data_IF_649417165151
#
_entry.id   IF_649417165151
#
_cell.length_a   1.000
_cell.length_b   1.000
_cell.length_c   1.000
_cell.angle_alpha   90.00
_cell.angle_beta   90.00
_cell.angle_gamma   90.00
#
_symmetry.space_group_name_H-M   'P 1'
#
loop_
_entity.id
_entity.type
_entity.pdbx_description
1 polymer ?
#
# COMPACT_ATOMS: atom_id res chain seq x y z
N UNK A 1 -5.52 40.81 -41.39
CA UNK A 1 -6.67 40.79 -39.71
C UNK A 1 -7.27 39.26 -39.77
N UNK A 2 -7.86 38.51 -41.19
CA UNK A 2 -7.98 37.48 -40.64
C UNK A 2 -7.34 36.46 -39.98
N UNK A 3 -5.97 36.29 -40.48
CA UNK A 3 -4.95 35.21 -40.00
C UNK A 3 -4.59 35.75 -38.50
N UNK A 4 -4.88 37.25 -38.33
CA UNK A 4 -4.32 37.53 -36.89
C UNK A 4 -5.31 36.83 -35.62
N UNK A 5 -6.63 36.79 -36.08
CA UNK A 5 -7.52 36.76 -35.28
C UNK A 5 -7.79 35.00 -35.08
N UNK A 6 -6.81 34.57 -36.14
CA UNK A 6 -6.84 32.89 -35.89
C UNK A 6 -6.30 32.14 -35.28
N UNK A 7 -4.63 33.42 -34.92
CA UNK A 7 -3.40 33.12 -34.15
C UNK A 7 -3.79 33.66 -32.48
N UNK A 8 -5.03 34.41 -32.50
CA UNK A 8 -5.72 35.07 -31.32
C UNK A 8 -6.44 33.28 -30.66
N UNK A 9 -7.39 32.77 -31.32
CA UNK A 9 -8.08 31.89 -30.54
C UNK A 9 -7.11 30.38 -30.58
N UNK A 10 -6.23 30.30 -31.28
CA UNK A 10 -5.11 28.93 -30.66
C UNK A 10 -4.64 29.20 -29.49
N UNK A 11 -4.32 30.78 -28.83
CA UNK A 11 -3.43 31.28 -27.79
C UNK A 11 -4.87 30.84 -26.67
N UNK A 12 -5.61 31.04 -27.02
CA UNK A 12 -6.97 30.66 -25.84
C UNK A 12 -7.08 28.84 -25.52
N UNK A 13 -6.31 28.29 -26.47
CA UNK A 13 -6.95 27.07 -26.06
C UNK A 13 -5.57 26.51 -24.56
N UNK A 14 -6.24 27.23 -23.81
CA UNK A 14 -5.65 27.01 -22.51
C UNK A 14 -5.65 25.61 -22.50
N UNK A 15 -4.79 24.59 -21.65
CA UNK A 15 -4.84 23.40 -21.26
C UNK A 15 -5.78 23.45 -20.26
N UNK A 16 -6.94 22.40 -20.55
CA UNK A 16 -8.20 22.28 -20.08
C UNK A 16 -7.42 20.98 -19.03
N UNK A 17 -6.96 21.84 -17.55
CA UNK A 17 -6.63 20.53 -16.95
C UNK A 17 -7.97 20.45 -15.85
N UNK A 18 -8.11 19.09 -16.20
CA UNK A 18 -9.39 17.92 -15.68
C UNK A 18 -9.09 18.21 -14.11
N UNK A 19 -10.22 19.00 -13.66
CA UNK A 19 -10.67 19.53 -11.95
C UNK A 19 -10.63 17.82 -11.16
N UNK A 20 -9.41 18.05 -10.29
CA UNK A 20 -9.82 16.65 -9.78
C UNK A 20 -10.83 16.80 -8.40
N UNK A 21 -11.83 16.03 -8.67
CA UNK A 21 -12.83 16.03 -7.90
C UNK A 21 -13.07 15.18 -6.33
N UNK A 22 -12.29 15.56 -5.25
CA UNK A 22 -12.01 14.75 -4.28
C UNK A 22 -13.45 14.71 -3.50
N UNK A 23 -14.09 13.36 -3.05
CA UNK A 23 -15.04 13.27 -2.41
C UNK A 23 -15.09 12.88 -1.10
N UNK A 24 -15.70 13.51 0.02
CA UNK A 24 -15.93 14.09 1.27
C UNK A 24 -17.18 13.17 1.79
N UNK A 25 -17.21 11.74 2.26
CA UNK A 25 -18.53 11.22 2.93
C UNK A 25 -18.38 11.15 4.61
N UNK A 26 -19.58 12.11 4.82
CA UNK A 26 -20.22 12.17 6.21
C UNK A 26 -21.29 11.98 6.84
N UNK A 27 -21.67 10.62 7.51
CA UNK A 27 -23.02 10.46 7.89
C UNK A 27 -23.70 9.76 6.88
N UNK A 28 -23.45 9.50 5.55
CA UNK A 28 -24.30 9.10 4.67
C UNK A 28 -24.51 10.39 3.54
N UNK A 29 -23.96 11.46 3.81
CA UNK A 29 -24.10 12.47 2.96
C UNK A 29 -22.63 12.64 2.22
N UNK A 30 -22.83 12.99 0.87
CA UNK A 30 -21.53 13.06 0.04
C UNK A 30 -21.20 14.95 0.06
N UNK A 31 -20.02 15.16 -0.05
CA UNK A 31 -19.45 16.44 -0.38
C UNK A 31 -18.57 16.28 -1.18
N UNK A 32 -18.15 17.13 -2.85
CA UNK A 32 -17.47 17.34 -3.70
C UNK A 32 -16.51 18.54 -3.35
N UNK A 33 -15.19 18.58 -3.56
CA UNK A 33 -14.36 19.49 -3.65
C UNK A 33 -13.85 19.46 -4.67
N UNK A 34 -13.56 20.59 -5.63
CA UNK A 34 -12.81 20.13 -6.67
C UNK A 34 -11.98 21.91 -7.40
N UNK A 35 -11.42 22.69 -5.72
CA UNK A 35 -10.30 22.93 -5.50
C UNK A 35 -9.34 23.41 -6.27
N UNK A 36 -8.29 23.91 -6.04
CA UNK A 36 -7.06 24.04 -6.18
C UNK A 36 -5.89 23.05 -5.38
N UNK A 37 -6.68 22.53 -4.12
CA UNK A 37 -6.24 21.96 -3.26
C UNK A 37 -7.55 21.35 -2.46
N UNK A 38 -8.07 20.08 -3.60
CA UNK A 38 -9.53 19.44 -3.20
C UNK A 38 -9.21 18.54 -1.87
N UNK A 39 -7.84 17.86 -1.87
CA UNK A 39 -7.67 16.83 -0.54
C UNK A 39 -7.67 18.16 0.89
N UNK A 40 -6.60 19.14 0.64
CA UNK A 40 -6.76 19.88 2.16
C UNK A 40 -7.52 19.96 2.41
N UNK A 41 -8.88 20.77 1.07
CA UNK A 41 -10.54 21.37 1.89
C UNK A 41 -11.18 19.97 2.02
N UNK A 42 -11.29 19.02 1.41
CA UNK A 42 -11.94 17.72 2.07
C UNK A 42 -11.16 17.13 3.37
N UNK A 43 -10.28 16.85 3.83
CA UNK A 43 -10.04 17.35 5.03
C UNK A 43 -10.20 17.98 6.29
N UNK A 44 -10.12 19.72 5.61
CA UNK A 44 -10.16 20.36 6.90
C UNK A 44 -12.06 20.49 6.92
N UNK A 45 -12.69 20.04 6.04
CA UNK A 45 -13.99 20.00 6.39
C UNK A 45 -14.50 18.36 7.12
N UNK A 46 -13.45 17.65 7.11
CA UNK A 46 -13.77 16.27 7.69
C UNK A 46 -14.37 16.12 8.95
N UNK A 47 -14.44 15.53 9.89
CA UNK A 47 -14.02 14.83 11.27
C UNK A 47 -14.34 13.43 11.32
N UNK A 48 -14.03 12.78 12.64
CA UNK A 48 -13.47 11.77 13.37
C UNK A 48 -14.32 10.42 12.35
N UNK A 49 -13.91 9.24 11.75
CA UNK A 49 -15.09 8.28 11.42
C UNK A 49 -15.14 8.55 9.82
N UNK A 50 -15.16 9.93 9.44
CA UNK A 50 -15.35 9.88 7.53
C UNK A 50 -14.76 9.46 6.98
N UNK A 51 -14.82 9.25 5.44
CA UNK A 51 -14.36 8.58 4.46
C UNK A 51 -13.96 9.97 3.15
N UNK A 52 -12.74 9.95 2.68
CA UNK A 52 -11.89 10.71 1.90
C UNK A 52 -12.33 9.35 0.61
N UNK A 53 -12.54 9.87 -0.85
CA UNK A 53 -12.39 9.13 -2.05
C UNK A 53 -11.56 10.27 -2.96
N UNK A 54 -10.33 9.60 -2.87
CA UNK A 54 -9.14 10.70 -3.62
C UNK A 54 -9.72 9.85 -5.74
N UNK A 55 -9.70 10.48 -6.58
CA UNK A 55 -9.68 10.19 -7.79
C UNK A 55 -8.17 10.16 -8.16
N UNK A 56 -7.75 9.30 -9.91
CA UNK A 56 -6.57 9.65 -10.09
C UNK A 56 -5.93 11.11 -9.93
N UNK A 57 -4.83 11.03 -10.05
CA UNK A 57 -4.17 12.30 -9.71
C UNK A 57 -2.99 12.62 -8.96
N UNK A 58 -2.01 13.65 -8.74
CA UNK A 58 -1.19 14.08 -7.70
C UNK A 58 -1.90 14.54 -6.69
N UNK A 59 -1.82 14.13 -5.23
CA UNK A 59 -2.22 15.11 -4.39
C UNK A 59 -0.79 15.79 -3.33
N UNK A 60 -1.00 17.24 -2.77
CA UNK A 60 0.24 17.14 -1.95
C UNK A 60 0.67 16.31 -0.21
N UNK A 61 1.22 15.95 0.38
CA UNK A 61 1.15 15.68 1.82
C UNK A 61 0.12 15.48 2.85
N UNK A 62 0.07 14.65 3.22
CA UNK A 62 -1.22 15.20 4.28
C UNK A 62 -0.80 14.68 6.16
N UNK A 63 -0.77 15.42 6.72
CA UNK A 63 -1.00 15.32 8.50
C UNK A 63 -2.61 14.52 8.14
N UNK A 64 -2.44 13.42 9.48
CA UNK A 64 -3.34 12.80 9.66
C UNK A 64 -3.70 13.68 11.24
N UNK A 65 -4.64 13.81 11.87
CA UNK A 65 -4.99 14.21 13.26
C UNK A 65 -6.83 14.08 13.54
N UNK A 66 -6.45 13.46 13.27
CA UNK A 66 -8.05 12.85 13.26
C UNK A 66 -8.39 11.52 12.55
N UNK A 67 -9.27 10.33 13.22
CA UNK A 67 -9.47 9.12 12.31
C UNK A 67 -10.44 9.02 11.13
N UNK A 68 -9.76 9.30 9.81
CA UNK A 68 -10.16 9.10 8.91
C UNK A 68 -9.57 7.51 7.66
N UNK A 69 -10.72 7.19 6.79
CA UNK A 69 -10.97 5.89 6.45
C UNK A 69 -10.28 6.90 4.75
N UNK A 70 -9.62 6.51 3.91
CA UNK A 70 -8.83 7.31 2.82
C UNK A 70 -8.81 6.42 2.04
N UNK A 71 -9.40 6.43 0.29
CA UNK A 71 -9.23 5.21 -0.74
C UNK A 71 -8.20 6.25 -1.74
N UNK A 72 -7.76 5.59 -2.23
CA UNK A 72 -7.24 6.12 -3.58
C UNK A 72 -7.85 4.95 -4.62
N UNK A 73 -7.63 5.30 -6.03
CA UNK A 73 -8.15 4.61 -7.07
C UNK A 73 -7.04 3.68 -7.73
N UNK A 74 -5.73 3.34 -6.57
CA UNK A 74 -5.22 2.27 -7.17
C UNK A 74 -3.54 3.28 -7.06
N UNK A 75 -2.26 2.12 -7.24
CA UNK A 75 -1.44 2.69 -7.54
C UNK A 75 -0.91 1.63 -8.75
N UNK A 76 -0.97 0.71 -9.53
CA UNK A 76 -0.88 0.05 -10.58
C UNK A 76 -1.31 0.69 -11.70
N UNK A 77 -0.67 1.43 -12.74
CA UNK A 77 -0.81 2.04 -13.75
C UNK A 77 -1.71 1.43 -14.63
N UNK A 78 -1.83 0.09 -15.29
CA UNK A 78 -2.64 -1.00 -15.66
C UNK A 78 -4.31 -1.05 -15.25
N UNK A 79 -4.14 -1.40 -13.90
CA UNK A 79 -5.17 -1.37 -12.96
C UNK A 79 -6.05 -0.39 -12.89
N UNK A 80 -5.24 1.09 -13.01
CA UNK A 80 -5.81 2.06 -12.62
C UNK A 80 -5.76 3.37 -14.35
N UNK A 81 -5.36 2.82 -15.30
CA UNK A 81 -5.67 3.26 -16.51
C UNK A 81 -6.85 4.31 -16.87
N UNK A 82 -8.05 4.07 -17.09
CA UNK A 82 -9.45 4.94 -16.55
C UNK A 82 -8.73 6.23 -15.82
N UNK A 83 -8.65 5.79 -14.66
CA UNK A 83 -9.43 6.66 -13.36
C UNK A 83 -7.59 7.75 -13.40
N UNK A 84 -6.24 7.03 -13.68
CA UNK A 84 -5.16 7.58 -13.28
C UNK A 84 -4.98 6.86 -11.83
N UNK A 85 -3.12 7.03 -11.55
CA UNK A 85 -3.30 6.35 -10.22
C UNK A 85 -3.16 7.37 -9.74
N UNK A 86 -3.62 6.97 -8.11
CA UNK A 86 -3.64 8.14 -6.61
C UNK A 86 -2.67 8.18 -6.15
N UNK A 87 -1.57 9.34 -6.82
CA UNK A 87 -0.86 10.13 -5.42
C UNK A 87 -0.35 10.50 -4.92
N UNK A 88 -0.63 10.40 -3.53
CA UNK A 88 -0.03 11.85 -2.36
C UNK A 88 1.35 11.63 -2.40
N UNK A 89 1.70 12.65 -1.74
CA UNK A 89 3.18 12.87 -1.48
C UNK A 89 3.82 11.57 -0.35
N UNK A 90 3.17 12.42 1.15
CA UNK A 90 3.40 11.19 1.83
C UNK A 90 1.86 11.14 2.98
N UNK A 91 1.72 10.54 3.87
CA UNK A 91 0.76 10.63 5.08
C UNK A 91 2.02 10.39 6.45
N UNK A 92 1.36 11.60 7.09
CA UNK A 92 1.85 11.64 8.54
C UNK A 92 0.73 11.06 9.52
N UNK A 93 0.75 10.19 10.17
CA UNK A 93 -0.10 9.95 11.39
C UNK A 93 0.38 10.96 12.36
N UNK A 94 -0.31 11.41 12.98
CA UNK A 94 0.12 12.50 14.54
C UNK A 94 -1.74 11.54 15.01
N UNK A 95 -1.14 12.52 16.74
CA UNK A 95 -1.85 12.01 17.82
C UNK A 95 -3.52 12.60 17.28
N UNK A 96 -4.36 11.72 17.42
CA UNK A 96 -5.82 11.63 17.18
C UNK A 96 -6.52 10.84 16.20
N UNK A 97 -5.06 10.36 15.28
CA UNK A 97 -5.50 9.57 13.68
C UNK A 97 -5.83 7.93 14.45
N UNK A 98 -5.87 7.74 15.93
CA UNK A 98 -5.97 6.22 15.80
C UNK A 98 -7.21 5.71 14.92
N UNK A 99 -7.22 4.59 14.70
CA UNK A 99 -8.35 3.82 13.46
C UNK A 99 -8.05 4.03 12.59
N UNK A 100 -7.66 5.25 12.05
CA UNK A 100 -7.55 5.49 10.60
C UNK A 100 -7.11 4.17 9.62
N UNK A 101 -7.88 3.86 8.35
CA UNK A 101 -7.93 3.17 7.10
C UNK A 101 -7.09 4.32 5.84
N UNK A 102 -6.24 3.70 5.55
CA UNK A 102 -5.40 4.15 4.18
C UNK A 102 -5.43 2.96 2.99
N UNK A 103 -5.71 3.10 1.54
CA UNK A 103 -6.21 2.21 0.51
C UNK A 103 -6.12 2.48 -0.57
N UNK A 104 -4.78 1.92 -1.49
CA UNK A 104 -5.02 2.14 -3.19
C UNK A 104 -4.42 3.50 -3.01
N UNK A 105 -3.28 3.59 -2.36
CA UNK A 105 -2.43 4.95 -2.48
C UNK A 105 -1.08 4.23 -3.17
N UNK A 106 -0.83 5.47 -4.24
CA UNK A 106 1.00 5.96 -4.36
C UNK A 106 1.05 7.08 -3.58
N UNK A 107 2.28 6.48 -2.68
CA UNK A 107 3.10 7.39 -1.69
C UNK A 107 4.95 7.12 -1.75
N UNK A 108 5.27 8.24 -2.90
CA UNK A 108 6.46 8.11 -2.79
C UNK A 108 7.35 8.56 -1.89
N UNK A 109 6.75 9.65 -0.78
CA UNK A 109 7.42 9.71 0.20
C UNK A 109 7.23 9.51 1.52
N UNK A 110 6.40 8.17 1.42
CA UNK A 110 5.57 7.03 2.50
C UNK A 110 5.18 7.26 3.82
N UNK A 111 4.55 6.89 4.39
CA UNK A 111 3.80 6.57 5.33
C UNK A 111 4.66 6.81 7.05
N UNK A 112 4.15 7.67 7.60
CA UNK A 112 5.52 8.22 9.08
C UNK A 112 4.28 8.31 10.37
N UNK A 113 4.70 7.49 11.15
CA UNK A 113 4.24 7.58 12.38
C UNK A 113 5.00 8.56 13.36
N UNK A 114 4.28 9.18 13.75
CA UNK A 114 4.79 11.07 14.69
C UNK A 114 5.94 10.02 15.63
N UNK A 115 6.52 10.81 16.07
CA UNK A 115 7.83 10.57 16.92
C UNK A 115 7.12 10.95 18.54
N UNK A 116 7.80 9.66 19.26
CA UNK A 116 7.05 9.70 20.39
C UNK A 116 5.92 9.92 20.91
N UNK A 117 4.70 9.56 19.75
CA UNK A 117 3.73 9.59 19.90
C UNK A 117 2.66 7.97 19.28
N UNK A 118 1.81 7.54 20.46
CA UNK A 118 1.43 6.06 20.42
C UNK A 118 -0.15 6.12 19.23
N UNK A 119 -0.27 5.63 18.38
CA UNK A 119 -0.84 5.73 17.42
C UNK A 119 -1.19 4.17 17.30
N UNK A 120 -2.79 3.99 17.21
CA UNK A 120 -2.89 2.67 17.53
C UNK A 120 -4.07 2.05 16.61
N UNK A 121 -4.29 0.72 16.15
CA UNK A 121 -5.62 0.38 15.37
C UNK A 121 -5.47 0.97 13.47
N UNK A 122 -4.51 1.41 13.42
CA UNK A 122 -4.28 1.88 11.82
C UNK A 122 -3.98 0.66 10.69
N UNK A 123 -5.00 1.18 9.86
CA UNK A 123 -4.66 -0.19 8.60
C UNK A 123 -4.16 0.26 7.49
N UNK A 124 -3.01 -0.28 6.89
CA UNK A 124 -2.59 0.31 5.23
C UNK A 124 -2.83 -1.10 4.99
N UNK A 125 -3.17 -1.07 3.58
CA UNK A 125 -3.13 -1.72 2.47
C UNK A 125 -3.12 -1.21 0.91
N UNK A 126 -2.70 -2.15 0.22
CA UNK A 126 -3.09 -2.10 -1.54
C UNK A 126 -2.21 -0.27 -1.87
N UNK A 127 -1.35 -0.32 -0.51
CA UNK A 127 -0.48 1.18 -1.22
C UNK A 127 1.05 0.68 -1.85
N UNK A 128 1.31 1.01 -2.50
CA UNK A 128 2.81 1.18 -2.87
C UNK A 128 3.18 2.71 -2.02
N UNK A 129 4.09 2.41 -0.82
CA UNK A 129 4.32 3.69 -0.17
C UNK A 129 6.70 3.45 -0.23
N UNK A 130 6.99 4.67 -0.15
CA UNK A 130 8.49 4.37 -0.37
C UNK A 130 9.22 3.98 0.93
N UNK A 131 8.26 4.54 2.06
CA UNK A 131 8.84 3.59 3.29
C UNK A 131 7.50 3.34 3.96
N UNK A 132 7.39 2.57 5.27
CA UNK A 132 6.38 2.96 6.00
C UNK A 132 7.00 2.75 7.75
N UNK A 133 7.26 4.06 8.43
CA UNK A 133 8.22 4.31 9.35
C UNK A 133 7.95 4.64 10.68
N UNK A 134 8.22 3.91 11.67
CA UNK A 134 7.05 4.28 13.35
C UNK A 134 8.32 4.94 13.75
N UNK A 135 8.43 5.82 13.99
CA UNK A 135 9.76 7.54 14.50
C UNK A 135 9.94 6.86 15.86
N UNK A 136 10.34 6.71 16.92
CA UNK A 136 10.64 6.42 18.22
C UNK A 136 11.49 6.26 19.18
N UNK A 137 12.20 6.64 19.54
CA UNK A 137 13.26 5.74 20.58
C UNK A 137 12.50 4.47 21.32
N UNK A 138 12.82 3.55 21.87
CA UNK A 138 12.37 2.25 22.14
C UNK A 138 11.81 2.89 23.55
N UNK A 139 10.84 3.34 24.03
CA UNK A 139 10.23 3.72 24.70
C UNK A 139 8.86 3.12 24.55
N UNK A 140 8.64 1.66 25.60
CA UNK A 140 6.98 0.87 25.43
C UNK A 140 5.91 1.87 25.84
N UNK A 141 6.00 3.40 26.24
CA UNK A 141 5.02 4.15 26.60
C UNK A 141 4.36 4.56 25.59
N UNK A 142 4.88 4.23 23.96
CA UNK A 142 4.63 5.15 22.55
C UNK A 142 4.83 3.73 21.35
N UNK A 143 4.49 2.67 22.05
CA UNK A 143 4.52 1.53 21.00
C UNK A 143 3.08 1.51 20.89
N UNK A 144 3.12 1.47 19.60
CA UNK A 144 1.52 1.68 18.23
C UNK A 144 0.94 0.24 18.33
N UNK A 145 0.14 0.27 18.38
CA UNK A 145 -0.75 -1.45 19.15
C UNK A 145 -1.67 -1.73 18.02
N UNK A 146 -2.22 -2.75 17.33
CA UNK A 146 -3.11 -3.09 16.93
C UNK A 146 -2.93 -2.62 14.95
N UNK A 147 -1.68 -2.41 14.67
CA UNK A 147 -1.61 -2.35 13.44
C UNK A 147 -1.44 -3.41 12.46
N UNK A 148 -2.26 -2.79 11.45
CA UNK A 148 -2.32 -3.89 10.32
C UNK A 148 -1.86 -3.58 8.99
N UNK A 149 -0.30 -3.84 8.87
CA UNK A 149 -0.02 -3.75 7.26
C UNK A 149 -0.50 -5.16 6.34
N UNK A 150 -1.22 -5.33 5.07
CA UNK A 150 -1.54 -6.20 4.34
C UNK A 150 -1.25 -5.38 2.65
N UNK A 151 -1.16 -6.59 2.19
CA UNK A 151 -0.53 -6.29 0.50
C UNK A 151 -0.41 -5.20 -0.15
N UNK A 152 0.47 -4.56 0.85
CA UNK A 152 1.24 -3.11 -0.05
C UNK A 152 2.59 -3.48 -0.86
N UNK A 153 3.04 -2.66 -1.44
CA UNK A 153 4.53 -3.00 -2.10
C UNK A 153 5.08 -1.60 -1.53
N UNK A 154 6.20 -1.84 -0.42
CA UNK A 154 7.38 -1.24 0.59
C UNK A 154 8.58 -1.40 0.37
N UNK A 155 9.35 -0.11 -0.01
CA UNK A 155 10.94 0.09 -0.25
C UNK A 155 11.04 -0.19 1.07
N UNK A 156 11.01 0.60 1.99
CA UNK A 156 11.37 -0.25 3.37
C UNK A 156 10.22 0.20 4.76
N UNK A 157 10.32 -0.38 5.83
CA UNK A 157 9.65 -1.08 6.95
C UNK A 157 10.49 -0.53 7.87
N UNK A 158 10.64 0.45 8.92
CA UNK A 158 10.68 0.66 10.03
C UNK A 158 9.99 0.54 11.26
N UNK A 159 10.11 -0.63 11.88
CA UNK A 159 9.22 -1.06 12.97
C UNK A 159 9.23 -1.12 14.73
N UNK A 160 10.09 0.08 14.28
CA UNK A 160 11.00 0.43 15.88
C UNK A 160 9.88 0.63 17.19
N UNK A 161 9.09 1.22 16.91
CA UNK A 161 8.21 1.44 18.25
C UNK A 161 6.48 0.99 17.96
N UNK A 162 6.82 -0.59 17.74
CA UNK A 162 5.27 -1.40 17.54
C UNK A 162 5.53 -2.36 18.66
N UNK A 163 3.88 -2.63 19.32
CA UNK A 163 4.19 -4.36 19.55
C UNK A 163 2.53 -5.08 19.23
N UNK A 164 3.03 -6.04 18.45
CA UNK A 164 1.62 -6.75 18.47
C UNK A 164 1.39 -6.70 16.88
N UNK A 165 2.48 -5.53 16.20
CA UNK A 165 2.35 -5.46 14.32
C UNK A 165 2.00 -6.58 13.61
N UNK A 166 0.93 -6.49 12.76
CA UNK A 166 0.33 -7.46 11.76
C UNK A 166 1.01 -7.00 10.06
N UNK A 167 1.93 -7.98 9.55
CA UNK A 167 2.72 -7.50 8.64
C UNK A 167 2.34 -8.60 7.32
N UNK A 168 1.03 -8.77 6.63
CA UNK A 168 0.91 -9.85 6.41
C UNK A 168 0.91 -9.72 4.51
N UNK A 169 1.67 -10.58 3.73
CA UNK A 169 1.16 -10.40 2.08
C UNK A 169 1.57 -9.17 1.51
N UNK A 170 2.49 -8.73 2.09
CA UNK A 170 3.33 -6.88 1.22
C UNK A 170 4.54 -7.68 0.33
N UNK A 171 4.84 -7.29 -0.47
CA UNK A 171 6.26 -7.36 -1.30
C UNK A 171 6.86 -6.23 -0.66
N UNK A 172 8.27 -6.43 -0.42
CA UNK A 172 8.74 -5.74 0.62
C UNK A 172 10.61 -5.65 0.34
N UNK A 173 11.31 -4.34 0.35
CA UNK A 173 12.51 -4.50 -0.02
C UNK A 173 13.34 -4.67 1.34
N UNK A 174 13.41 -3.99 2.32
CA UNK A 174 13.73 -4.02 3.52
C UNK A 174 12.70 -3.80 4.81
N UNK A 175 13.32 -4.62 5.78
CA UNK A 175 12.41 -4.97 7.08
C UNK A 175 13.58 -4.19 8.11
N UNK A 176 13.24 -2.85 8.54
CA UNK A 176 14.57 -2.57 9.92
C UNK A 176 13.34 -3.18 11.27
N UNK A 177 13.35 -3.35 12.47
CA UNK A 177 13.64 -3.38 13.53
C UNK A 177 12.25 -3.70 13.51
N UNK A 178 12.08 -4.84 13.87
CA UNK A 178 10.70 -5.42 13.56
C UNK A 178 9.71 -5.56 14.77
N UNK A 179 10.03 -4.54 15.85
CA UNK A 179 9.35 -4.32 17.12
C UNK A 179 9.00 -5.51 18.03
N UNK A 180 8.43 -5.54 18.84
CA UNK A 180 8.05 -6.87 19.82
C UNK A 180 6.80 -7.21 19.57
N UNK A 181 6.93 -8.85 20.10
CA UNK A 181 5.58 -9.54 19.65
C UNK A 181 5.00 -9.29 18.27
N UNK A 182 5.94 -9.23 16.87
CA UNK A 182 5.17 -8.52 16.15
C UNK A 182 5.26 -9.65 15.01
N UNK A 183 3.72 -10.08 14.32
CA UNK A 183 4.07 -10.80 13.46
C UNK A 183 3.51 -10.81 11.87
N UNK A 184 4.79 -11.43 11.58
CA UNK A 184 5.33 -10.93 10.02
C UNK A 184 5.31 -12.35 9.34
N UNK A 185 4.19 -12.46 8.49
CA UNK A 185 3.24 -13.54 7.55
C UNK A 185 3.40 -13.06 5.87
N UNK A 186 3.38 -14.66 5.54
CA UNK A 186 3.24 -14.15 4.06
C UNK A 186 3.60 -13.26 3.44
N UNK A 187 4.60 -12.79 3.09
CA UNK A 187 5.52 -11.90 2.83
C UNK A 187 6.45 -12.35 1.98
N UNK A 188 6.85 -11.64 0.90
CA UNK A 188 8.12 -11.27 0.12
C UNK A 188 9.16 -10.37 0.78
N UNK A 189 10.17 -10.46 0.85
CA UNK A 189 11.21 -9.78 1.62
C UNK A 189 12.50 -9.62 1.43
N UNK A 190 13.00 -8.84 0.67
CA UNK A 190 14.58 -8.88 -0.08
C UNK A 190 15.34 -8.68 1.23
N UNK A 191 15.54 -7.80 2.08
CA UNK A 191 16.26 -7.78 3.11
C UNK A 191 16.29 -7.51 5.01
N UNK A 192 16.05 -8.19 5.45
CA UNK A 192 15.60 -8.46 6.97
C UNK A 192 17.05 -8.04 7.88
N UNK A 193 16.60 -6.79 8.52
CA UNK A 193 17.58 -6.31 9.05
C UNK A 193 17.58 -5.72 10.52
N UNK A 194 17.90 -6.41 11.82
CA UNK A 194 18.09 -5.88 13.18
C UNK A 194 16.63 -6.05 13.70
N UNK A 195 16.66 -7.61 13.12
CA UNK A 195 15.06 -8.04 13.67
C UNK A 195 15.10 -9.07 14.96
N UNK A 196 14.18 -8.54 16.33
CA UNK A 196 13.99 -9.51 17.54
C UNK A 196 12.98 -9.24 17.80
N UNK A 197 12.36 -10.70 18.24
CA UNK A 197 11.17 -10.57 19.31
C UNK A 197 10.20 -11.08 18.67
N UNK A 198 10.39 -11.45 17.32
CA UNK A 198 9.13 -11.64 16.20
C UNK A 198 8.76 -12.68 15.72
N UNK A 199 7.47 -12.79 15.31
CA UNK A 199 7.43 -14.53 14.28
C UNK A 199 6.79 -14.05 13.25
N UNK A 200 8.24 -14.54 12.20
CA UNK A 200 8.63 -14.57 11.19
C UNK A 200 7.90 -16.14 10.68
N UNK A 201 6.37 -16.20 9.51
CA UNK A 201 6.08 -17.44 9.41
C UNK A 201 5.61 -17.23 7.78
N UNK A 202 6.37 -18.41 7.14
CA UNK A 202 5.70 -18.58 5.68
C UNK A 202 5.89 -17.49 4.75
N UNK A 203 7.23 -16.96 4.91
CA UNK A 203 7.85 -15.50 4.39
C UNK A 203 8.67 -16.49 3.57
N UNK A 204 8.93 -15.27 2.04
CA UNK A 204 10.00 -15.81 1.00
C UNK A 204 11.34 -14.65 1.81
N UNK A 205 12.71 -15.25 2.18
CA UNK A 205 13.45 -14.22 2.56
C UNK A 205 14.70 -14.49 2.19
N UNK A 206 14.82 -13.25 1.08
CA UNK A 206 16.68 -13.09 0.42
C UNK A 206 17.24 -13.25 0.88
N UNK A 207 17.50 -12.04 2.07
CA UNK A 207 18.96 -11.54 2.79
C UNK A 207 18.12 -11.51 4.70
N UNK A 208 19.48 -11.71 4.99
CA UNK A 208 19.29 -11.13 6.42
C UNK A 208 20.15 -10.65 7.26
N UNK A 209 20.91 -9.76 8.13
CA UNK A 209 21.57 -9.34 8.61
C UNK A 209 22.14 -10.49 9.66
N UNK A 210 23.49 -9.97 10.56
CA UNK A 210 23.73 -10.27 11.68
C UNK A 210 22.76 -9.77 12.79
N UNK A 211 22.27 -8.94 12.80
CA UNK A 211 21.60 -8.03 13.44
C UNK A 211 20.40 -9.06 13.98
N UNK A 212 20.13 -10.32 14.11
CA UNK A 212 18.53 -10.89 14.07
C UNK A 212 18.51 -11.92 15.31
N UNK A 213 17.83 -12.02 16.10
CA UNK A 213 18.31 -12.71 17.42
C UNK A 213 16.55 -12.72 18.02
N UNK A 214 16.56 -13.39 18.93
CA UNK A 214 15.15 -13.97 19.64
C UNK A 214 13.92 -14.14 18.98
N UNK A 215 13.72 -14.44 17.64
CA UNK A 215 12.84 -14.48 17.01
C UNK A 215 12.20 -16.03 16.97
N UNK A 216 11.53 -16.48 16.38
CA UNK A 216 10.60 -17.67 15.66
C UNK A 216 10.66 -17.43 14.25
N UNK A 217 11.11 -18.30 13.65
CA UNK A 217 11.03 -18.44 12.02
C UNK A 217 10.29 -20.20 11.86
N UNK A 218 8.99 -19.89 10.83
CA UNK A 218 8.23 -21.18 10.82
C UNK A 218 8.11 -21.28 9.27
N UNK A 219 8.27 -22.19 8.94
CA UNK A 219 7.68 -22.36 7.22
C UNK A 219 7.74 -21.62 6.53
N UNK A 220 9.43 -20.78 6.66
CA UNK A 220 10.03 -19.05 5.89
C UNK A 220 10.68 -20.27 4.88
N UNK A 221 10.70 -19.84 3.53
CA UNK A 221 11.55 -19.73 2.46
C UNK A 221 13.08 -19.01 2.25
N UNK A 222 14.43 -19.28 2.69
CA UNK A 222 15.97 -18.25 3.01
C UNK A 222 16.71 -18.82 1.91
N UNK A 223 17.21 -18.13 1.51
CA UNK A 223 17.95 -18.07 0.46
C UNK A 223 19.33 -18.71 1.02
N UNK A 224 19.61 -18.36 2.24
CA UNK A 224 20.66 -18.86 3.12
C UNK A 224 20.06 -19.54 4.43
N UNK A 225 20.81 -20.69 5.14
CA UNK A 225 20.37 -21.11 6.13
C UNK A 225 21.33 -20.36 7.58
N UNK A 226 20.48 -19.82 8.41
CA UNK A 226 20.81 -18.81 9.37
C UNK A 226 22.25 -19.42 10.55
N UNK A 227 23.51 -18.67 10.23
CA UNK A 227 23.69 -19.16 11.76
C UNK A 227 22.96 -19.40 13.26
N UNK A 228 23.45 -20.82 13.96
CA UNK A 228 22.82 -20.73 15.03
C UNK A 228 23.22 -19.16 15.73
N UNK A 229 21.89 -19.10 16.89
CA UNK A 229 21.93 -17.53 17.52
C UNK A 229 20.70 -18.15 18.90
N UNK A 230 19.96 -16.94 19.36
CA UNK A 230 18.52 -17.17 19.79
C UNK A 230 17.70 -17.27 19.47
N UNK A 231 17.63 -17.52 18.22
CA UNK A 231 16.61 -17.73 17.29
C UNK A 231 15.84 -19.23 16.92
N UNK A 232 14.86 -19.16 17.17
CA UNK A 232 13.97 -20.86 17.22
C UNK A 232 13.99 -20.86 16.03
N UNK A 233 14.05 -22.04 15.16
CA UNK A 233 14.11 -22.44 13.81
C UNK A 233 12.68 -23.57 13.29
N UNK A 234 11.74 -23.99 12.65
CA UNK A 234 10.99 -24.70 12.52
C UNK A 234 10.15 -24.78 11.07
N UNK A 235 10.69 -26.24 10.29
CA UNK A 235 9.95 -26.36 8.83
C UNK A 235 10.82 -25.03 7.97
N UNK A 236 11.27 -24.43 8.09
CA UNK A 236 11.90 -23.66 7.34
C UNK A 236 12.72 -24.39 5.88
N UNK A 237 12.86 -23.72 5.02
CA UNK A 237 13.10 -24.09 3.48
C UNK A 237 14.56 -23.44 3.19
N UNK A 238 15.58 -24.07 3.29
CA UNK A 238 17.06 -23.10 3.73
C UNK A 238 17.72 -23.59 2.16
N UNK A 239 18.36 -22.37 1.81
CA UNK A 239 19.84 -22.43 0.46
C UNK A 239 18.68 -22.86 -0.84
N UNK A 240 17.82 -22.02 -0.77
CA UNK A 240 16.77 -22.06 -1.88
C UNK A 240 17.18 -20.48 -2.73
N UNK A 241 17.50 -20.89 -4.06
CA UNK A 241 18.09 -20.17 -5.11
C UNK A 241 16.97 -19.19 -5.59
N UNK A 242 16.75 -17.87 -5.07
CA UNK A 242 15.80 -16.84 -5.16
C UNK A 242 15.92 -16.44 -7.02
N UNK A 243 16.88 -16.35 -8.02
CA UNK A 243 16.75 -16.21 -8.81
C UNK A 243 16.22 -17.13 -9.79
N UNK A 244 15.81 -18.37 -9.02
CA UNK A 244 15.20 -19.64 -9.66
C UNK A 244 13.47 -19.31 -8.93
N UNK A 245 13.29 -18.70 -8.26
CA UNK A 245 11.86 -19.59 -7.18
C UNK A 245 10.96 -18.74 -7.58
N UNK A 246 10.72 -17.40 -8.36
CA UNK A 246 9.46 -16.46 -9.15
C UNK A 246 9.42 -17.03 -10.81
N UNK A 247 8.08 -17.08 -10.95
CA UNK A 247 7.82 -17.07 -12.67
C UNK A 247 8.21 -16.19 -12.93
N UNK A 248 8.59 -14.28 -12.22
CA UNK A 248 9.46 -13.49 -13.15
C UNK A 248 9.67 -12.61 -11.47
N UNK A 249 10.94 -12.24 -11.63
CA UNK A 249 11.19 -11.48 -11.15
C UNK A 249 12.63 -10.47 -11.76
N UNK A 250 12.44 -9.01 -11.50
CA UNK A 250 13.49 -8.36 -12.52
C UNK A 250 14.22 -8.22 -11.14
N UNK A 251 13.75 -7.37 -10.32
CA UNK A 251 14.71 -6.01 -9.39
C UNK A 251 13.67 -6.48 -8.25
N UNK A 252 13.86 -5.99 -7.25
CA UNK A 252 13.10 -6.05 -5.58
C UNK A 252 11.52 -6.35 -6.07
N UNK A 253 11.37 -5.13 -6.78
CA UNK A 253 9.94 -4.69 -7.56
C UNK A 253 9.67 -4.65 -9.14
N UNK A 254 9.13 -4.77 -9.86
CA UNK A 254 8.34 -4.04 -10.45
C UNK A 254 7.21 -4.30 -11.11
N UNK A 255 6.14 -3.46 -11.85
CA UNK A 255 4.37 -3.78 -11.85
C UNK A 255 4.49 -5.17 -12.62
N UNK A 256 5.71 -5.32 -13.76
CA UNK A 256 5.55 -6.66 -14.63
C UNK A 256 6.08 -7.39 -13.77
N UNK A 257 6.36 -7.69 -12.84
CA UNK A 257 6.81 -8.95 -12.15
C UNK A 257 5.05 -9.70 -11.54
N UNK A 258 6.14 -11.16 -11.71
CA UNK A 258 5.15 -12.45 -11.44
C UNK A 258 5.71 -13.08 -10.23
N UNK A 259 4.98 -12.77 -8.96
CA UNK A 259 5.83 -13.63 -7.50
C UNK A 259 4.98 -14.57 -7.13
N UNK A 260 4.14 -15.31 -8.08
CA UNK A 260 3.86 -16.75 -8.39
C UNK A 260 5.07 -17.65 -8.09
N UNK A 261 5.35 -18.48 -7.05
CA UNK A 261 6.54 -19.84 -7.19
C UNK A 261 6.58 -20.67 -8.28
N UNK A 262 7.46 -20.82 -8.88
CA UNK A 262 7.74 -21.78 -9.55
C UNK A 262 7.21 -23.31 -9.53
N UNK A 263 6.89 -23.32 -8.39
CA UNK A 263 7.00 -25.28 -7.86
C UNK A 263 6.48 -24.74 -6.43
N UNK A 264 4.57 -24.30 -6.12
CA UNK A 264 4.24 -23.96 -5.27
C UNK A 264 3.79 -25.44 -3.77
N UNK A 265 3.77 -26.09 -4.72
CA UNK A 265 3.64 -27.41 -3.78
C UNK A 265 4.61 -27.99 -2.80
N UNK A 266 5.97 -27.53 -3.67
CA UNK A 266 7.48 -27.57 -2.82
C UNK A 266 7.70 -26.89 -1.46
N UNK A 267 6.68 -25.34 -1.17
CA UNK A 267 6.81 -24.83 -0.12
C UNK A 267 5.33 -24.37 0.39
N UNK A 268 5.25 -25.17 1.36
CA UNK A 268 4.07 -25.21 2.06
C UNK A 268 3.79 -24.93 3.44
N UNK A 269 3.15 -23.55 3.72
CA UNK A 269 3.20 -22.69 4.98
C UNK A 269 2.59 -23.40 6.60
N UNK A 270 2.61 -23.30 7.09
CA UNK A 270 2.25 -23.85 8.87
C UNK A 270 0.78 -23.82 8.68
N UNK A 271 -0.17 -23.63 7.48
CA UNK A 271 -1.93 -23.42 7.20
C UNK A 271 -1.53 -24.25 5.68
N UNK A 272 -1.00 -24.69 5.74
CA UNK A 272 -1.19 -25.84 4.38
C UNK A 272 -1.00 -24.94 2.65
N UNK A 273 -1.29 -23.52 2.78
CA UNK A 273 -1.34 -22.63 1.48
C UNK A 273 0.01 -22.51 1.55
N UNK A 274 0.88 -21.70 0.34
CA UNK A 274 1.53 -21.48 -0.62
C UNK A 274 2.58 -20.75 0.19
N UNK A 275 3.40 -20.69 0.98
CA UNK A 275 4.27 -19.68 1.03
C UNK A 275 4.59 -18.45 0.30
N UNK A 276 4.83 -17.73 0.85
CA UNK A 276 4.59 -15.96 0.66
C UNK A 276 3.24 -15.39 0.04
N UNK A 277 3.19 -14.33 -0.70
CA UNK A 277 2.08 -13.14 -1.07
C UNK A 277 0.96 -13.66 -1.22
N UNK A 278 0.90 -15.00 -1.69
CA UNK A 278 -0.09 -15.70 -2.43
C UNK A 278 -0.77 -16.76 -1.23
N UNK A 279 -0.28 -16.99 -0.47
CA UNK A 279 -0.89 -17.76 0.67
C UNK A 279 -1.18 -16.74 2.30
N UNK A 280 -1.84 -17.66 2.52
CA UNK A 280 -2.55 -17.33 4.23
C UNK A 280 -3.39 -16.24 3.93
N UNK A 281 -4.18 -15.69 5.25
CA UNK A 281 -5.66 -14.70 5.23
C UNK A 281 -5.81 -13.62 4.33
N UNK A 282 -4.56 -12.81 3.92
CA UNK A 282 -4.95 -11.65 3.06
C UNK A 282 -4.02 -11.76 1.61
N UNK A 283 -4.47 -12.87 0.71
CA UNK A 283 -3.59 -13.40 -0.17
C UNK A 283 -3.18 -12.11 -1.07
N UNK A 284 -2.08 -11.93 -2.20
CA UNK A 284 -1.66 -10.77 -2.47
C UNK A 284 -2.84 -10.11 -3.32
N UNK A 285 -3.24 -9.51 -3.75
CA UNK A 285 -4.22 -8.68 -4.94
C UNK A 285 -3.01 -8.05 -5.92
N UNK A 286 -3.29 -8.85 -7.41
CA UNK A 286 -2.59 -8.03 -8.20
C UNK A 286 -3.52 -7.13 -8.47
N UNK A 287 -2.76 -6.18 -8.98
CA UNK A 287 -3.20 -4.70 -9.57
C UNK A 287 -3.70 -4.18 -8.43
N UNK A 288 -3.39 -4.43 -6.91
CA UNK A 288 -3.90 -3.48 -5.96
C UNK A 288 -5.21 -2.04 -6.07
N UNK A 289 -6.21 -3.13 -6.60
CA UNK A 289 -7.32 -2.68 -7.02
C UNK A 289 -7.79 -2.44 -5.60
N UNK A 290 -8.51 -1.24 -5.23
CA UNK A 290 -9.00 -0.61 -3.75
C UNK A 290 -10.82 -1.87 -3.57
N UNK A 291 -10.93 -2.41 -2.32
CA UNK A 291 -12.63 -2.49 -2.36
C UNK A 291 -13.30 -2.01 -2.60
N UNK A 292 -13.17 -0.98 -2.91
CA UNK A 292 -14.46 -0.29 -3.09
C UNK A 292 -14.52 0.36 -4.51
N UNK A 293 -15.75 0.66 -5.22
CA UNK A 293 -16.36 0.49 -6.82
C UNK A 293 -15.11 1.30 -7.30
N UNK A 294 -14.70 0.94 -8.63
CA UNK A 294 -13.90 2.12 -9.26
C UNK A 294 -14.45 1.86 -10.80
N UNK A 295 -13.75 2.62 -11.91
CA UNK A 295 -14.24 2.28 -13.34
C UNK A 295 -12.91 1.79 -13.90
N UNK A 296 -13.59 0.25 -14.36
CA UNK A 296 -12.28 0.07 -15.19
C UNK A 296 -12.03 -0.15 -16.47
N UNK A 297 -13.44 0.18 -17.12
CA UNK A 297 -13.77 0.85 -18.51
C UNK A 297 -14.68 1.67 -18.76
N UNK A 298 -14.22 2.68 -19.54
CA UNK A 298 -14.82 3.40 -19.72
C UNK A 298 -15.18 3.72 -22.06
N UNK A 299 -16.57 3.87 -22.41
CA UNK A 299 -16.35 4.01 -23.22
C UNK A 299 -17.37 5.41 -23.68
N UNK A 300 -16.98 6.51 -24.04
CA UNK A 300 -17.79 7.98 -23.91
C UNK A 300 -17.34 8.21 -25.48
N UNK A 301 -18.25 8.43 -26.32
CA UNK A 301 -18.28 9.15 -27.98
C UNK A 301 -17.66 10.65 -27.85
N UNK A 302 -17.18 11.23 -28.57
CA UNK A 302 -16.62 12.57 -28.53
C UNK A 302 -17.66 13.35 -29.16
N UNK A 303 -18.30 12.67 -30.05
CA UNK A 303 -19.62 13.27 -30.35
C UNK A 303 -20.87 13.25 -30.08
N UNK A 304 -22.45 13.56 -30.21
CA UNK A 304 -23.47 13.29 -29.69
C UNK A 304 -24.07 11.94 -31.14
N UNK A 305 -24.71 11.38 -30.87
CA UNK A 305 -25.29 11.03 -32.24
C UNK A 305 -26.58 11.81 -32.70
N UNK A 306 -27.09 11.72 -33.73
CA UNK A 306 -28.23 12.18 -34.76
C UNK A 306 -29.69 12.27 -33.98
N UNK A 307 -29.61 11.89 -33.08
CA UNK A 307 -30.40 12.32 -32.28
C UNK A 307 -30.30 13.21 -31.13
N UNK A 308 -29.14 13.54 -30.82
CA UNK A 308 -28.52 14.71 -29.57
C UNK A 308 -28.23 13.57 -28.25
N UNK A 309 -27.96 12.19 -28.71
CA UNK A 309 -27.85 11.42 -27.42
C UNK A 309 -26.58 11.15 -27.26
N UNK A 310 -26.11 11.12 -26.26
CA UNK A 310 -24.21 10.74 -26.31
C UNK A 310 -24.39 9.26 -25.43
N UNK A 311 -24.37 8.20 -25.80
CA UNK A 311 -23.75 6.65 -25.52
C UNK A 311 -22.47 6.72 -24.79
N UNK A 312 -22.88 6.44 -23.25
CA UNK A 312 -21.45 5.91 -22.41
C UNK A 312 -21.81 4.65 -22.19
N UNK A 313 -20.59 3.94 -22.21
CA UNK A 313 -20.57 2.61 -21.67
C UNK A 313 -19.76 2.53 -20.54
N UNK A 314 -20.20 2.29 -19.57
CA UNK A 314 -19.05 1.81 -17.85
C UNK A 314 -19.11 0.56 -17.50
N UNK A 315 -17.62 0.11 -17.55
CA UNK A 315 -17.35 -0.86 -16.38
C UNK A 315 -17.15 -0.92 -15.25
N UNK A 316 -17.73 -0.92 -14.16
CA UNK A 316 -17.57 -0.68 -12.34
C UNK A 316 -17.33 -1.93 -12.07
N UNK A 317 -16.23 -2.12 -11.53
CA UNK A 317 -15.75 -3.57 -10.35
C UNK A 317 -15.37 -2.88 -8.95
N UNK A 318 -15.03 -3.98 -7.94
CA UNK A 318 -14.40 -4.03 -6.88
C UNK A 318 -13.54 -5.36 -6.99
N UNK A 319 -12.38 -5.03 -5.83
CA UNK A 319 -11.70 -6.51 -6.13
C UNK A 319 -12.24 -6.78 -4.50
N UNK A 320 -12.62 -7.82 -4.22
CA UNK A 320 -12.73 -8.29 -2.94
C UNK A 320 -11.62 -8.50 -1.71
N UNK A 321 -11.54 -8.22 -0.59
CA UNK A 321 -10.84 -8.47 0.82
C UNK A 321 -10.40 -9.43 0.43
#
# INVERSE_FOLDING_TARGET
MRSVLAALLLLLAGTVVAQKAVVLQHAGTTTIFSSTNPLGDAYAAAVSGDTIYLPGGIFPGLGITKRLTIFGAGHYPDSAAITGVTQVASIDFQSGSDGSKIQGLLLPGGINFSYNIKIDSVIVSRCYAGSITFHGENNPTFNCVGILLYQNVVGEMVLRQTNGIRVFNNIISAVHETGTNSWIRNNKISGLYNAYYALLENNSIASYSSGIDFNTFRNNILAVQPAAGNNTWAGNYYNVDFGNLFVQQTTWFAYTDNYHLKTPASYLGTDATVVGIYGGFYPYKEGAIPAVPHIQAATIPLQADANGLLNIQLKVAAQNN
#
